data_IF_571256220854
#
_entry.id   IF_571256220854
#
_cell.length_a   1.000
_cell.length_b   1.000
_cell.length_c   1.000
_cell.angle_alpha   90.00
_cell.angle_beta   90.00
_cell.angle_gamma   90.00
#
_symmetry.space_group_name_H-M   'P 1'
#
loop_
_entity.id
_entity.type
_entity.pdbx_description
1 polymer ?
#
# COMPACT_ATOMS: atom_id res chain seq x y z
N UNK A 1 -29.64 13.68 6.79
CA UNK A 1 -28.38 12.25 6.49
C UNK A 1 -28.34 11.72 5.34
N UNK A 2 -26.75 12.24 5.13
CA UNK A 2 -26.29 12.28 4.47
C UNK A 2 -24.90 12.37 4.14
N UNK A 3 -23.78 11.84 5.01
CA UNK A 3 -22.06 12.41 5.07
C UNK A 3 -21.29 11.05 3.97
N UNK A 4 -21.32 11.65 3.17
CA UNK A 4 -20.51 10.99 1.79
C UNK A 4 -19.05 10.00 2.59
N UNK A 5 -19.33 8.72 1.91
CA UNK A 5 -17.91 7.73 2.08
C UNK A 5 -16.81 8.87 1.41
N UNK A 6 -15.47 9.71 1.81
CA UNK A 6 -14.52 10.14 1.19
C UNK A 6 -13.57 8.39 0.96
N UNK A 7 -14.36 7.84 -0.11
CA UNK A 7 -13.25 6.93 -0.65
C UNK A 7 -11.91 7.94 -1.41
N UNK A 8 -10.88 6.77 -1.07
CA UNK A 8 -9.50 7.19 -1.77
C UNK A 8 -9.46 7.71 -2.68
N UNK A 9 -8.71 8.86 -3.07
CA UNK A 9 -8.64 9.14 -4.24
C UNK A 9 -8.89 8.36 -5.33
N UNK A 10 -9.83 9.11 -6.31
CA UNK A 10 -10.24 8.09 -7.69
C UNK A 10 -9.55 9.01 -8.67
N UNK A 11 -8.02 8.25 -8.45
CA UNK A 11 -7.20 8.57 -9.23
C UNK A 11 -6.83 7.54 -10.58
N UNK A 12 -8.01 7.54 -11.65
CA UNK A 12 -8.06 7.31 -12.89
C UNK A 12 -6.79 7.93 -13.85
N UNK A 13 -5.56 8.21 -13.08
CA UNK A 13 -4.30 8.85 -13.67
C UNK A 13 -3.66 7.86 -13.91
N UNK A 14 -3.61 7.74 -15.14
CA UNK A 14 -2.70 6.81 -15.70
C UNK A 14 -0.95 7.01 -15.86
N UNK A 15 -1.02 8.37 -15.69
CA UNK A 15 0.46 8.54 -15.32
C UNK A 15 1.13 8.37 -13.93
N UNK A 16 0.09 8.22 -13.13
CA UNK A 16 0.24 7.75 -11.95
C UNK A 16 1.10 6.88 -11.52
N UNK A 17 -0.26 5.97 -12.55
CA UNK A 17 0.18 4.33 -12.19
C UNK A 17 1.13 3.66 -13.26
N UNK A 18 1.43 4.70 -14.16
CA UNK A 18 3.28 3.87 -14.45
C UNK A 18 4.27 4.50 -13.98
N UNK A 19 3.92 5.76 -13.25
CA UNK A 19 4.83 6.12 -12.08
C UNK A 19 5.45 5.12 -11.03
N UNK A 20 4.19 4.92 -10.37
CA UNK A 20 4.20 4.02 -9.82
C UNK A 20 4.68 2.53 -9.96
N UNK A 21 4.23 1.80 -11.24
CA UNK A 21 4.93 0.55 -11.61
C UNK A 21 6.55 0.53 -11.46
N UNK A 22 7.02 1.48 -12.54
CA UNK A 22 8.58 1.98 -12.44
C UNK A 22 8.52 1.95 -11.34
N UNK A 23 8.63 2.67 -10.44
CA UNK A 23 8.88 2.57 -8.71
C UNK A 23 9.46 0.93 -8.29
N UNK A 24 8.31 0.65 -8.19
CA UNK A 24 8.14 -0.82 -7.41
C UNK A 24 9.24 -1.68 -8.18
N UNK A 25 8.67 -1.34 -9.49
CA UNK A 25 10.16 -2.61 -10.60
C UNK A 25 11.26 -2.29 -9.79
N UNK A 26 12.13 -1.06 -9.63
CA UNK A 26 12.92 -0.70 -9.30
C UNK A 26 13.50 -1.23 -8.04
N UNK A 27 12.54 -0.90 -6.78
CA UNK A 27 12.98 -1.54 -5.89
C UNK A 27 12.88 -3.16 -5.76
N UNK A 28 11.96 -4.05 -6.58
CA UNK A 28 11.90 -5.13 -7.01
C UNK A 28 13.92 -5.82 -7.80
N UNK A 29 14.29 -4.59 -8.36
CA UNK A 29 15.36 -4.81 -9.11
C UNK A 29 16.39 -4.98 -8.58
N UNK A 30 16.59 -3.60 -7.88
CA UNK A 30 17.52 -3.58 -6.65
C UNK A 30 17.81 -4.82 -5.61
N UNK A 31 17.10 -5.64 -5.27
CA UNK A 31 16.12 -6.62 -4.25
C UNK A 31 17.41 -7.80 -4.75
N UNK A 32 16.86 -8.22 -6.11
CA UNK A 32 17.34 -9.09 -6.55
C UNK A 32 17.26 -8.92 -8.21
N UNK A 33 18.14 -9.80 -9.21
CA UNK A 33 17.74 -10.33 -10.56
C UNK A 33 16.70 -9.97 -11.26
N UNK A 34 15.95 -9.34 -12.10
CA UNK A 34 14.47 -9.79 -12.47
C UNK A 34 14.49 -10.93 -13.29
N UNK A 35 15.41 -11.69 -13.69
CA UNK A 35 15.23 -12.68 -14.46
C UNK A 35 14.90 -14.40 -13.91
N UNK A 36 15.00 -13.75 -12.48
CA UNK A 36 14.74 -14.46 -11.27
C UNK A 36 13.05 -15.03 -10.87
N UNK A 37 12.50 -15.78 -10.78
CA UNK A 37 11.24 -15.90 -10.97
C UNK A 37 10.76 -15.74 -9.75
N UNK A 38 9.76 -14.61 -9.20
CA UNK A 38 8.87 -13.82 -7.94
C UNK A 38 7.80 -14.81 -8.15
N UNK A 39 7.44 -14.45 -6.51
CA UNK A 39 5.78 -14.20 -6.09
C UNK A 39 5.19 -13.12 -7.29
N UNK A 40 4.45 -13.65 -7.80
CA UNK A 40 3.59 -12.31 -8.60
C UNK A 40 2.06 -12.40 -8.28
N UNK A 41 1.71 -11.11 -7.85
CA UNK A 41 0.14 -11.26 -7.17
C UNK A 41 -0.46 -10.29 -8.23
N UNK A 42 -1.70 -10.61 -8.50
CA UNK A 42 -2.54 -9.20 -8.90
C UNK A 42 -3.76 -9.37 -8.07
N UNK A 43 -4.71 -8.21 -7.96
CA UNK A 43 -5.70 -8.29 -7.30
C UNK A 43 -6.75 -7.10 -8.33
N UNK A 44 -7.79 -7.98 -7.85
CA UNK A 44 -8.82 -7.61 -8.72
C UNK A 44 -10.35 -7.65 -7.38
N UNK A 45 -11.22 -5.76 -7.70
CA UNK A 45 -12.28 -5.69 -6.96
C UNK A 45 -13.63 -5.88 -7.15
N UNK A 46 -14.18 -6.54 -6.71
CA UNK A 46 -15.65 -6.85 -7.40
C UNK A 46 -17.00 -6.09 -6.20
N UNK A 47 -17.97 -5.73 -6.69
CA UNK A 47 -19.04 -5.25 -5.49
C UNK A 47 -20.10 -6.45 -5.48
N UNK A 48 -19.41 -7.88 -6.07
CA UNK A 48 -20.40 -8.84 -6.27
C UNK A 48 -19.74 -10.11 -6.50
N UNK A 49 -20.23 -11.22 -5.07
CA UNK A 49 -19.30 -12.63 -5.65
C UNK A 49 -19.88 -13.03 -7.29
N UNK A 50 -20.91 -12.42 -7.93
CA UNK A 50 -21.39 -13.03 -9.20
C UNK A 50 -19.96 -12.37 -10.05
N UNK A 51 -19.98 -11.06 -9.78
CA UNK A 51 -19.27 -10.70 -10.79
C UNK A 51 -17.29 -10.64 -11.25
N UNK A 52 -17.10 -11.45 -9.63
CA UNK A 52 -15.74 -11.85 -9.29
C UNK A 52 -15.55 -13.62 -9.83
N UNK A 53 -16.58 -14.13 -9.76
CA UNK A 53 -16.81 -15.55 -10.53
C UNK A 53 -16.56 -15.44 -11.69
N UNK A 54 -17.95 -14.64 -12.51
CA UNK A 54 -17.67 -14.45 -14.30
C UNK A 54 -16.28 -14.11 -14.57
N UNK A 55 -15.59 -12.95 -13.80
CA UNK A 55 -13.96 -12.39 -13.84
C UNK A 55 -13.30 -13.87 -13.61
N UNK A 56 -13.15 -14.95 -12.92
CA UNK A 56 -12.29 -15.73 -13.06
C UNK A 56 -12.68 -16.63 -13.89
N UNK A 57 -13.70 -17.05 -14.18
CA UNK A 57 -14.40 -18.14 -15.41
C UNK A 57 -13.72 -17.51 -16.74
N UNK A 58 -14.02 -15.68 -17.06
CA UNK A 58 -13.57 -15.62 -18.29
C UNK A 58 -12.02 -15.58 -18.36
N UNK A 59 -11.27 -15.43 -17.04
CA UNK A 59 -9.16 -15.57 -16.70
C UNK A 59 -9.16 -16.99 -17.60
N UNK A 60 -9.90 -18.06 -17.27
CA UNK A 60 -9.81 -19.12 -16.93
C UNK A 60 -9.96 -19.87 -18.53
N UNK A 61 -11.34 -19.59 -19.15
CA UNK A 61 -11.62 -19.74 -20.79
C UNK A 61 -10.41 -18.81 -21.96
N UNK A 62 -9.99 -17.87 -21.26
CA UNK A 62 -8.64 -17.11 -22.27
C UNK A 62 -7.55 -17.99 -21.98
N UNK A 63 -7.15 -18.78 -20.70
CA UNK A 63 -5.82 -19.53 -20.55
C UNK A 63 -5.31 -19.10 -19.53
N UNK A 64 -5.80 -17.97 -19.18
CA UNK A 64 -4.80 -17.10 -17.97
C UNK A 64 -3.74 -18.44 -16.76
N UNK A 65 -2.44 -18.26 -16.92
CA UNK A 65 -1.47 -18.67 -16.25
C UNK A 65 -1.89 -18.68 -14.75
N UNK A 66 -2.19 -17.57 -13.74
CA UNK A 66 -2.15 -17.79 -12.85
C UNK A 66 -3.20 -18.36 -12.16
N UNK A 67 -2.87 -18.81 -10.72
CA UNK A 67 -3.53 -19.54 -9.80
C UNK A 67 -4.44 -18.32 -9.16
N UNK A 68 -5.77 -18.50 -8.91
CA UNK A 68 -6.39 -17.72 -8.72
C UNK A 68 -7.33 -18.39 -7.35
N UNK A 69 -7.52 -17.54 -6.26
CA UNK A 69 -8.85 -17.17 -5.34
C UNK A 69 -9.12 -16.51 -5.21
N UNK A 70 -11.05 -16.15 -4.81
CA UNK A 70 -11.65 -15.35 -4.54
C UNK A 70 -11.93 -15.27 -2.85
N UNK A 71 -11.69 -14.21 -2.42
CA UNK A 71 -11.63 -14.08 -1.19
C UNK A 71 -13.01 -12.70 -0.35
N UNK A 72 -13.66 -12.58 0.82
CA UNK A 72 -14.46 -11.89 0.83
C UNK A 72 -13.60 -10.85 1.88
N UNK A 73 -13.35 -9.27 1.76
CA UNK A 73 -12.38 -8.57 2.28
C UNK A 73 -12.83 -7.88 2.90
N UNK A 74 -14.47 -7.35 3.02
CA UNK A 74 -15.11 -6.79 3.73
C UNK A 74 -16.23 -7.25 4.80
N UNK A 75 -16.57 -7.08 5.52
CA UNK A 75 -17.90 -7.27 6.76
C UNK A 75 -19.62 -7.36 5.50
N UNK A 76 -19.35 -6.29 4.50
CA UNK A 76 -20.26 -6.34 3.28
C UNK A 76 -20.45 -7.29 2.25
N UNK A 77 -21.66 -7.52 2.17
CA UNK A 77 -21.31 -8.97 1.15
C UNK A 77 -21.28 -7.96 -0.19
N UNK A 78 -21.10 -7.35 -0.24
CA UNK A 78 -20.50 -6.63 -1.81
C UNK A 78 -19.07 -6.23 -1.93
N UNK A 79 -17.65 -6.77 -1.33
CA UNK A 79 -16.96 -6.84 -1.01
C UNK A 79 -15.77 -7.63 -1.70
N UNK A 80 -15.78 -8.48 -2.71
CA UNK A 80 -14.98 -9.40 -2.95
C UNK A 80 -13.79 -9.28 -4.05
N UNK A 81 -12.81 -9.58 -3.69
CA UNK A 81 -11.39 -9.81 -3.98
C UNK A 81 -11.25 -11.45 -5.09
N UNK A 82 -10.52 -11.03 -6.36
CA UNK A 82 -9.87 -12.23 -6.73
C UNK A 82 -8.68 -11.80 -6.61
N UNK A 83 -7.85 -12.51 -6.43
CA UNK A 83 -6.21 -12.57 -6.35
C UNK A 83 -5.66 -13.74 -7.11
N UNK A 84 -5.32 -13.17 -8.01
CA UNK A 84 -3.96 -14.57 -9.08
C UNK A 84 -2.72 -14.25 -8.85
N UNK A 85 -2.21 -15.56 -9.04
CA UNK A 85 -0.99 -15.32 -8.18
C UNK A 85 -0.36 -16.32 -9.16
N UNK A 86 1.29 -16.60 -9.51
CA UNK A 86 2.24 -17.25 -10.25
C UNK A 86 3.72 -16.83 -9.67
N UNK A 87 4.81 -18.02 -9.35
CA UNK A 87 5.72 -18.04 -9.74
C UNK A 87 6.41 -17.37 -11.29
N UNK A 88 6.84 -16.19 -11.45
CA UNK A 88 7.05 -15.66 -12.99
C UNK A 88 8.12 -14.54 -12.85
N UNK A 89 9.12 -14.58 -13.38
CA UNK A 89 9.41 -13.10 -13.90
C UNK A 89 9.11 -12.08 -14.07
N UNK A 90 9.43 -10.91 -13.51
CA UNK A 90 8.60 -9.13 -13.48
C UNK A 90 9.50 -8.85 -14.36
N UNK A 91 8.90 -8.24 -15.62
CA UNK A 91 9.62 -7.27 -16.26
C UNK A 91 8.14 -5.94 -16.71
N UNK A 92 8.87 -4.79 -16.94
CA UNK A 92 7.94 -3.92 -17.65
C UNK A 92 6.88 -4.28 -18.44
N UNK A 93 7.63 -5.14 -19.80
CA UNK A 93 6.12 -5.76 -20.57
C UNK A 93 5.45 -6.88 -20.30
N UNK A 94 5.53 -7.95 -19.17
CA UNK A 94 4.77 -8.60 -18.34
C UNK A 94 3.72 -7.38 -17.24
N UNK A 95 4.39 -6.72 -16.87
CA UNK A 95 3.83 -5.35 -15.78
C UNK A 95 2.49 -4.68 -16.73
N UNK A 96 2.82 -4.05 -17.75
CA UNK A 96 1.67 -3.24 -19.21
C UNK A 96 0.99 -4.07 -19.50
N UNK A 97 1.85 -5.47 -20.06
CA UNK A 97 0.55 -6.44 -20.79
C UNK A 97 -0.25 -7.20 -19.35
N UNK A 98 -0.03 -7.64 -18.27
CA UNK A 98 -1.07 -7.77 -17.14
C UNK A 98 -1.76 -6.85 -16.99
N UNK A 99 -1.58 -5.55 -16.82
CA UNK A 99 -2.19 -4.34 -16.31
C UNK A 99 -3.51 -4.19 -17.84
N UNK A 100 -3.39 -3.83 -18.23
CA UNK A 100 -3.84 -3.74 -20.03
C UNK A 100 -5.05 -4.80 -19.97
N UNK A 101 -4.76 -6.16 -19.83
CA UNK A 101 -5.54 -7.09 -20.03
C UNK A 101 -6.52 -7.46 -18.23
N UNK A 102 -5.86 -7.37 -17.30
CA UNK A 102 -6.77 -7.30 -16.01
C UNK A 102 -7.80 -6.37 -16.25
N UNK A 103 -7.57 -4.73 -16.37
CA UNK A 103 -8.26 -3.72 -16.45
C UNK A 103 -9.09 -4.13 -17.44
N UNK A 104 -8.61 -4.63 -18.48
CA UNK A 104 -10.44 -5.40 -19.47
C UNK A 104 -10.89 -6.17 -19.04
N UNK A 105 -10.57 -7.23 -18.30
CA UNK A 105 -11.38 -8.68 -17.61
C UNK A 105 -12.52 -7.99 -16.68
N UNK A 106 -11.57 -6.58 -15.74
CA UNK A 106 -12.12 -6.09 -14.49
C UNK A 106 -13.59 -5.14 -15.14
N UNK A 107 -13.31 -4.43 -16.03
CA UNK A 107 -14.08 -3.97 -16.94
C UNK A 107 -15.44 -4.66 -17.50
N UNK A 108 -14.95 -5.28 -17.75
CA UNK A 108 -16.03 -6.36 -18.51
C UNK A 108 -17.03 -7.06 -17.66
N UNK A 109 -16.43 -6.89 -16.34
CA UNK A 109 -16.72 -8.06 -15.54
C UNK A 109 -17.76 -7.15 -14.11
N UNK A 110 -17.61 -5.54 -14.29
CA UNK A 110 -18.06 -4.46 -13.25
C UNK A 110 -17.04 -4.40 -12.06
N UNK A 111 -15.67 -5.10 -12.24
CA UNK A 111 -14.78 -4.77 -11.29
C UNK A 111 -13.67 -3.68 -11.68
N UNK A 112 -12.71 -3.81 -10.74
CA UNK A 112 -11.61 -2.56 -10.98
C UNK A 112 -10.48 -3.65 -10.46
N UNK A 113 -9.14 -3.67 -11.94
CA UNK A 113 -7.70 -3.99 -10.98
C UNK A 113 -7.40 -2.72 -10.32
N UNK A 114 -6.99 -3.63 -8.97
CA UNK A 114 -6.33 -2.45 -8.15
C UNK A 114 -4.76 -2.66 -8.12
N UNK A 115 -4.11 -3.56 -9.43
CA UNK A 115 -2.55 -3.84 -9.17
C UNK A 115 -2.16 -4.89 -8.93
N UNK A 116 -0.54 -4.66 -8.64
CA UNK A 116 0.13 -5.62 -8.47
C UNK A 116 1.42 -5.77 -6.94
N UNK A 117 1.69 -6.96 -6.93
CA UNK A 117 2.54 -6.94 -5.88
C UNK A 117 3.95 -8.16 -6.37
N UNK A 118 4.56 -8.41 -5.94
CA UNK A 118 5.72 -8.78 -6.12
C UNK A 118 6.65 -9.21 -4.98
N UNK A 119 7.24 -10.52 -4.54
CA UNK A 119 8.06 -10.79 -3.92
C UNK A 119 9.58 -9.86 -3.97
N UNK A 120 10.57 -9.43 -3.42
CA UNK A 120 11.26 -8.66 -3.23
C UNK A 120 12.16 -9.66 -3.18
N UNK A 121 12.49 -11.18 -2.66
CA UNK A 121 13.63 -12.05 -3.37
C UNK A 121 12.59 -13.17 -4.24
N UNK A 122 14.00 -13.67 -4.91
CA UNK A 122 13.37 -15.02 -5.80
C UNK A 122 12.08 -15.73 -5.56
N UNK A 123 10.81 -16.04 -5.84
CA UNK A 123 10.11 -17.05 -5.34
C UNK A 123 10.83 -18.60 -4.86
N UNK A 124 10.80 -18.88 -3.50
CA UNK A 124 11.31 -20.11 -2.90
C UNK A 124 10.41 -21.49 -3.84
N UNK A 125 9.14 -20.77 -4.12
CA UNK A 125 8.30 -21.98 -4.53
C UNK A 125 7.15 -21.23 -4.67
N UNK A 126 6.46 -22.37 -5.53
CA UNK A 126 4.92 -21.60 -5.38
C UNK A 126 4.05 -22.29 -4.18
N UNK A 127 2.97 -21.07 -3.86
CA UNK A 127 2.29 -21.12 -2.05
C UNK A 127 0.75 -21.59 -2.99
N UNK A 128 -0.02 -21.97 -1.95
CA UNK A 128 -1.83 -22.17 -1.66
C UNK A 128 -2.25 -20.58 -1.82
N UNK A 129 -1.73 -20.06 -0.68
CA UNK A 129 -2.26 -19.02 -0.58
C UNK A 129 -0.83 -17.80 -1.05
N UNK A 130 -0.95 -17.07 -1.42
CA UNK A 130 -0.22 -15.08 -1.70
C UNK A 130 0.24 -14.69 -0.29
N UNK A 131 -1.01 -14.73 0.58
CA UNK A 131 -1.11 -13.42 1.54
C UNK A 131 -0.48 -13.96 3.06
N UNK A 132 -0.15 -15.63 2.62
CA UNK A 132 1.07 -16.34 3.35
C UNK A 132 2.43 -15.82 2.94
N UNK A 133 2.66 -15.59 2.29
CA UNK A 133 4.00 -15.54 1.72
C UNK A 133 5.02 -15.24 2.69
N UNK A 134 6.04 -16.06 2.72
CA UNK A 134 7.41 -15.64 3.64
C UNK A 134 8.46 -14.47 3.66
N UNK A 135 8.67 -14.55 2.18
CA UNK A 135 9.30 -13.16 1.87
C UNK A 135 8.78 -11.99 1.62
N UNK A 136 9.38 -10.78 2.10
CA UNK A 136 9.05 -9.35 2.11
C UNK A 136 8.52 -9.14 0.22
N UNK A 137 7.37 -8.53 0.24
CA UNK A 137 6.64 -8.15 -1.20
C UNK A 137 6.23 -6.96 -1.20
N UNK A 138 6.61 -6.38 -1.93
CA UNK A 138 6.14 -5.09 -2.20
C UNK A 138 5.30 -4.74 -3.52
N UNK A 139 3.96 -3.86 -3.44
CA UNK A 139 3.06 -3.48 -4.47
C UNK A 139 2.22 -2.38 -3.61
N UNK A 140 1.09 -2.71 -4.88
CA UNK A 140 -0.28 -1.74 -5.20
C UNK A 140 -0.59 -1.54 -3.71
N UNK A 141 -1.45 -0.52 -3.38
CA UNK A 141 -1.99 -1.15 -2.21
C UNK A 141 -3.78 -1.91 -2.21
N UNK A 142 -4.11 -2.78 -1.59
CA UNK A 142 -5.31 -3.70 -1.35
C UNK A 142 -5.95 -2.67 -0.43
N UNK A 143 -7.37 -3.26 -0.53
CA UNK A 143 -8.29 -2.34 0.49
C UNK A 143 -8.49 -2.70 2.00
N UNK A 144 -7.14 -4.13 2.35
CA UNK A 144 -6.96 -4.30 3.67
C UNK A 144 -6.03 -2.77 4.19
N UNK A 145 -5.13 -2.55 3.31
CA UNK A 145 -4.05 -1.50 3.43
C UNK A 145 -5.16 -0.39 3.63
N UNK A 146 -5.58 0.20 2.49
CA UNK A 146 -6.49 1.15 3.08
C UNK A 146 -6.99 1.07 3.97
N UNK A 147 -7.75 0.41 4.27
CA UNK A 147 -8.29 0.07 5.72
C UNK A 147 -7.69 0.48 7.03
N UNK A 148 -6.31 -0.35 7.47
CA UNK A 148 -5.48 -0.54 8.25
C UNK A 148 -5.03 1.77 7.84
N UNK A 149 -4.77 2.31 6.40
CA UNK A 149 -4.18 3.35 6.91
C UNK A 149 -5.58 4.73 7.38
N UNK A 150 -6.99 4.56 6.84
CA UNK A 150 -7.94 4.47 7.80
C UNK A 150 -7.91 4.60 9.48
N UNK A 151 -8.37 3.40 9.52
CA UNK A 151 -8.18 2.86 11.34
C UNK A 151 -7.25 3.80 12.01
N UNK A 152 -5.87 3.92 11.48
CA UNK A 152 -4.79 4.68 12.02
C UNK A 152 -4.82 5.89 12.07
N UNK A 153 -5.56 6.49 10.76
CA UNK A 153 -5.80 7.47 11.15
C UNK A 153 -7.14 8.29 12.45
N UNK A 154 -7.88 7.53 11.97
CA UNK A 154 -8.94 7.53 13.41
C UNK A 154 -8.30 7.65 14.91
N UNK A 155 -7.83 6.68 14.78
CA UNK A 155 -6.36 6.53 15.88
C UNK A 155 -6.23 7.95 16.50
N UNK A 156 -5.05 8.22 15.68
CA UNK A 156 -4.34 9.40 15.40
C UNK A 156 -5.13 10.65 15.78
N UNK A 157 -6.25 11.30 15.59
CA UNK A 157 -7.38 12.23 16.50
C UNK A 157 -7.58 12.21 17.70
N UNK A 158 -7.22 11.11 18.56
CA UNK A 158 -6.59 10.68 19.49
C UNK A 158 -6.06 11.60 20.59
N UNK A 159 -4.65 11.43 19.54
CA UNK A 159 -3.66 12.86 20.33
C UNK A 159 -4.15 14.03 20.48
N UNK A 160 -5.13 14.35 19.55
CA UNK A 160 -5.44 15.97 19.57
C UNK A 160 -6.61 16.32 20.88
N UNK A 161 -6.32 17.38 21.49
CA UNK A 161 -6.71 17.90 22.97
C UNK A 161 -8.60 18.23 22.02
N UNK A 162 -9.71 17.84 22.62
CA UNK A 162 -10.77 17.96 22.55
C UNK A 162 -10.99 19.64 21.95
N UNK A 163 -11.62 19.62 21.03
CA UNK A 163 -12.14 20.88 20.64
C UNK A 163 -11.08 21.41 19.76
N UNK A 164 -9.63 20.67 19.21
CA UNK A 164 -8.93 21.18 17.92
C UNK A 164 -8.97 20.69 16.98
N UNK A 165 -8.64 21.02 16.19
CA UNK A 165 -8.80 20.34 14.73
C UNK A 165 -6.95 19.67 14.36
N UNK A 166 -7.14 18.89 13.91
CA UNK A 166 -5.96 17.83 13.55
C UNK A 166 -4.57 18.55 12.69
N UNK A 167 -3.40 19.07 13.03
CA UNK A 167 -2.90 20.06 12.53
C UNK A 167 -2.14 19.51 10.98
N UNK A 168 -1.99 20.56 10.22
CA UNK A 168 -2.06 20.57 8.75
C UNK A 168 -0.52 20.72 8.31
N UNK A 169 0.50 21.01 8.61
CA UNK A 169 1.46 21.61 9.01
C UNK A 169 2.67 19.88 9.36
N UNK A 170 3.71 19.46 8.61
CA UNK A 170 4.16 18.38 9.19
C UNK A 170 4.73 18.76 10.49
N UNK A 171 5.32 19.80 10.76
CA UNK A 171 6.18 20.33 12.11
C UNK A 171 5.22 20.22 13.62
N UNK A 172 3.44 20.91 13.41
CA UNK A 172 2.81 20.55 14.44
C UNK A 172 2.45 18.86 14.38
N UNK A 173 2.64 18.40 13.28
CA UNK A 173 2.27 16.84 13.62
C UNK A 173 2.90 16.40 14.23
N UNK A 174 4.36 16.42 14.35
CA UNK A 174 5.46 15.65 14.53
C UNK A 174 5.87 16.49 16.10
N UNK A 175 5.02 17.59 16.56
CA UNK A 175 4.89 17.82 18.01
C UNK A 175 3.90 17.18 19.01
N UNK A 176 3.36 16.49 18.38
CA UNK A 176 2.13 15.55 18.81
C UNK A 176 2.52 14.15 19.16
N UNK A 177 4.06 14.23 19.17
CA UNK A 177 5.15 12.86 19.73
C UNK A 177 4.63 12.65 20.98
N UNK A 178 5.13 13.73 21.83
CA UNK A 178 4.87 13.43 23.73
C UNK A 178 3.59 13.03 23.97
N UNK A 179 2.49 13.66 23.51
CA UNK A 179 1.19 12.74 23.94
C UNK A 179 1.15 11.60 24.23
N UNK A 180 1.75 10.53 23.05
CA UNK A 180 2.11 9.40 22.94
C UNK A 180 2.41 9.04 24.67
N UNK A 181 2.86 9.20 25.70
CA UNK A 181 3.60 9.01 26.99
C UNK A 181 2.54 9.07 28.15
N UNK A 182 1.41 9.36 27.69
CA UNK A 182 0.28 9.47 28.67
C UNK A 182 -0.63 8.27 28.51
N UNK A 183 -0.64 7.65 27.36
CA UNK A 183 -1.65 7.01 26.45
C UNK A 183 -1.38 5.44 26.56
N UNK A 184 -2.87 4.53 27.19
CA UNK A 184 -2.52 3.13 26.83
C UNK A 184 -2.61 2.47 26.26
N UNK A 185 -2.83 3.24 24.57
CA UNK A 185 -2.62 2.46 23.57
C UNK A 185 -1.71 3.33 22.70
N UNK A 186 -0.76 3.08 23.19
CA UNK A 186 0.63 3.61 22.73
C UNK A 186 0.88 3.46 21.29
N UNK A 187 1.05 1.63 21.19
CA UNK A 187 1.54 1.60 19.63
C UNK A 187 0.22 1.97 18.38
N UNK A 188 -0.80 1.90 18.59
CA UNK A 188 -1.81 2.25 17.97
C UNK A 188 -1.60 4.04 17.43
N UNK A 189 -1.33 4.67 18.65
CA UNK A 189 -1.41 5.83 18.10
C UNK A 189 0.14 6.50 17.65
N UNK A 190 1.18 5.61 17.85
CA UNK A 190 1.95 6.03 17.11
C UNK A 190 1.99 5.44 15.82
N UNK A 191 1.70 4.04 15.39
CA UNK A 191 1.04 4.00 13.69
C UNK A 191 -0.13 5.05 13.39
N UNK A 192 -0.80 5.56 13.66
CA UNK A 192 -1.79 6.83 13.95
C UNK A 192 -1.18 8.07 13.23
N UNK A 193 -0.10 8.39 14.33
CA UNK A 193 1.25 9.52 14.29
C UNK A 193 1.95 9.56 12.79
N UNK A 194 2.45 8.02 12.60
CA UNK A 194 3.06 7.58 11.19
C UNK A 194 2.58 7.87 10.15
N UNK A 195 1.37 7.70 10.29
CA UNK A 195 0.44 7.44 8.77
C UNK A 195 -0.01 9.19 8.56
N UNK A 196 -0.12 10.07 9.76
CA UNK A 196 -0.68 11.81 9.42
C UNK A 196 0.59 12.00 8.79
N UNK A 197 1.96 11.76 9.33
CA UNK A 197 2.99 12.32 8.54
C UNK A 197 3.35 11.46 7.58
N UNK A 198 2.94 10.49 6.96
CA UNK A 198 3.08 10.24 5.81
C UNK A 198 2.04 10.23 4.62
N UNK A 199 0.97 11.10 5.22
CA UNK A 199 -0.62 11.49 4.29
C UNK A 199 0.10 13.37 4.05
N UNK A 200 0.70 13.63 4.81
CA UNK A 200 1.66 15.43 5.08
C UNK A 200 2.75 14.92 3.50
N UNK A 201 3.26 14.00 3.84
CA UNK A 201 4.25 13.58 2.83
C UNK A 201 4.13 13.38 1.32
N UNK A 202 2.83 12.30 1.46
CA UNK A 202 2.70 12.11 0.12
C UNK A 202 2.06 13.30 -0.94
N UNK A 203 1.43 14.44 -0.04
CA UNK A 203 0.84 15.37 -0.28
C UNK A 203 2.01 16.03 -1.08
N UNK A 204 3.37 16.55 -0.41
CA UNK A 204 4.16 17.60 -0.79
C UNK A 204 5.73 16.89 -1.35
N UNK A 205 5.54 15.75 -1.40
CA UNK A 205 7.27 15.14 -2.49
C UNK A 205 6.40 13.99 -3.16
N UNK A 206 7.31 13.55 -3.93
CA UNK A 206 6.58 12.50 -5.44
C UNK A 206 6.73 11.19 -4.85
N UNK A 207 5.95 10.69 -3.74
CA UNK A 207 5.63 10.00 -2.66
C UNK A 207 4.45 9.15 -3.08
N UNK A 208 4.33 7.56 -2.79
CA UNK A 208 3.09 6.94 -2.72
C UNK A 208 3.30 5.98 -1.82
N UNK A 209 2.13 6.12 -0.95
CA UNK A 209 1.79 5.08 -0.43
C UNK A 209 1.74 3.23 -0.70
N UNK A 210 2.48 2.65 -0.51
CA UNK A 210 2.68 1.26 -1.09
C UNK A 210 2.22 -0.32 0.02
N UNK A 211 1.64 -1.09 -0.24
CA UNK A 211 2.07 -2.43 0.09
C UNK A 211 3.16 -2.70 -0.09
N UNK A 212 3.37 -3.06 1.64
CA UNK A 212 4.49 -4.20 2.36
C UNK A 212 4.23 -4.88 2.57
N UNK A 213 4.37 -6.80 2.65
CA UNK A 213 4.07 -7.31 2.87
C UNK A 213 4.84 -8.61 3.81
N UNK A 214 5.27 -8.90 4.76
CA UNK A 214 6.14 -9.94 5.37
C UNK A 214 5.66 -10.70 6.63
N UNK A 215 5.65 -12.04 6.07
CA UNK A 215 5.00 -12.96 7.05
C UNK A 215 3.87 -13.36 7.31
N UNK A 216 2.49 -12.58 6.67
CA UNK A 216 1.78 -12.13 6.86
C UNK A 216 1.24 -11.35 7.15
N UNK A 217 1.73 -10.41 7.97
CA UNK A 217 1.50 -8.92 8.58
C UNK A 217 1.43 -8.08 7.25
N UNK A 218 0.85 -7.02 7.27
CA UNK A 218 0.35 -5.43 6.61
C UNK A 218 1.44 -4.66 7.14
N UNK A 219 2.06 -3.79 6.78
CA UNK A 219 2.79 -2.74 6.93
C UNK A 219 2.97 -1.94 5.39
N UNK A 220 1.66 -1.09 5.12
CA UNK A 220 1.78 0.19 4.10
C UNK A 220 2.63 0.90 4.84
N UNK A 221 3.43 1.46 3.38
CA UNK A 221 4.93 2.55 3.43
C UNK A 221 5.25 3.06 2.47
N UNK A 222 5.91 4.33 2.81
CA UNK A 222 5.65 5.18 1.27
C UNK A 222 7.36 4.75 0.33
N UNK A 223 6.91 4.75 -0.95
CA UNK A 223 7.71 4.63 -1.79
C UNK A 223 8.08 5.97 -2.74
N UNK A 224 9.42 6.21 -2.51
CA UNK A 224 9.64 7.34 -3.48
C UNK A 224 9.69 6.87 -5.03
N UNK A 225 8.84 8.02 -6.09
CA UNK A 225 8.61 7.78 -7.21
C UNK A 225 9.78 8.03 -8.04
N UNK A 226 10.59 9.09 -7.29
CA UNK A 226 11.69 9.29 -8.51
C UNK A 226 13.02 8.43 -7.92
N UNK A 227 12.81 8.17 -6.22
CA UNK A 227 13.86 7.84 -5.33
C UNK A 227 13.89 6.04 -4.95
N UNK A 228 14.44 5.17 -5.86
CA UNK A 228 13.67 3.24 -5.14
C UNK A 228 14.23 3.66 -4.05
N UNK A 229 13.36 3.96 -2.84
CA UNK A 229 13.66 3.87 -1.32
C UNK A 229 12.05 4.08 -0.77
N UNK A 230 12.08 3.01 0.18
CA UNK A 230 10.78 2.86 0.85
C UNK A 230 10.98 3.38 2.60
N UNK A 231 10.09 4.38 2.87
CA UNK A 231 10.07 4.75 4.14
C UNK A 231 9.14 4.09 4.87
N UNK A 232 8.90 4.13 6.29
CA UNK A 232 8.33 3.28 7.00
C UNK A 232 8.20 4.94 8.33
N UNK A 233 7.03 5.75 7.73
CA UNK A 233 6.71 6.56 8.43
C UNK A 233 6.43 6.21 10.55
N UNK A 234 5.93 4.70 10.54
CA UNK A 234 5.66 4.07 11.83
C UNK A 234 6.70 3.83 12.39
N UNK A 235 7.37 3.62 11.91
CA UNK A 235 9.19 2.87 12.32
C UNK A 235 10.17 4.43 13.09
N UNK A 236 9.96 5.66 11.68
CA UNK A 236 10.41 6.79 11.96
C UNK A 236 9.92 6.65 13.75
N UNK A 237 8.44 7.30 13.91
CA UNK A 237 7.76 7.15 14.94
C UNK A 237 8.29 6.90 15.98
N UNK A 238 8.39 5.12 15.87
CA UNK A 238 9.11 4.93 16.93
C UNK A 238 10.45 5.00 17.58
N UNK A 239 10.63 4.99 16.39
CA UNK A 239 12.69 5.35 16.93
C UNK A 239 12.85 6.71 17.79
N UNK A 240 12.36 7.50 17.15
CA UNK A 240 12.38 9.06 17.67
C UNK A 240 11.87 8.82 19.07
N UNK A 241 10.81 8.68 19.32
CA UNK A 241 10.02 7.80 20.64
C UNK A 241 10.81 7.12 21.58
N UNK A 242 11.42 5.93 21.15
CA UNK A 242 12.56 5.41 22.35
C UNK A 242 13.73 5.79 22.14
N UNK A 243 14.11 6.93 21.29
CA UNK A 243 15.67 6.94 21.17
C UNK A 243 15.03 8.78 22.07
N UNK A 244 13.88 9.30 22.53
CA UNK A 244 13.68 10.49 22.90
C UNK A 244 14.14 11.65 22.04
N UNK A 245 14.16 11.44 20.95
CA UNK A 245 14.90 12.40 19.88
C UNK A 245 13.50 13.35 19.44
N UNK A 246 14.15 14.04 18.93
CA UNK A 246 13.17 15.40 18.07
C UNK A 246 12.91 14.84 16.80
N UNK A 247 11.21 14.82 16.83
CA UNK A 247 10.72 13.82 15.29
C UNK A 247 11.01 14.42 13.99
N UNK A 248 10.73 15.53 14.69
CA UNK A 248 11.19 16.40 13.37
C UNK A 248 12.30 16.28 12.53
N UNK A 249 13.53 16.62 13.26
CA UNK A 249 14.94 16.19 12.91
C UNK A 249 15.28 14.78 12.49
N UNK A 250 14.57 13.80 12.86
CA UNK A 250 14.92 12.58 12.47
C UNK A 250 14.08 12.28 10.73
N UNK A 251 12.55 12.75 10.92
CA UNK A 251 11.61 12.67 9.73
C UNK A 251 12.60 13.64 8.71
N UNK A 252 13.61 14.76 9.15
CA UNK A 252 14.38 15.46 8.16
C UNK A 252 15.66 14.36 7.78
N UNK A 253 15.73 13.89 8.61
CA UNK A 253 17.50 13.12 8.14
C UNK A 253 17.04 11.61 7.34
N UNK A 254 16.02 10.98 7.92
CA UNK A 254 14.83 9.58 7.16
C UNK A 254 14.63 10.23 5.65
N UNK A 255 13.79 11.01 5.70
CA UNK A 255 12.81 11.65 4.24
C UNK A 255 13.64 12.40 3.59
N UNK A 256 14.43 13.58 3.93
CA UNK A 256 14.71 14.93 3.46
C UNK A 256 16.36 15.14 2.87
N UNK A 257 16.62 14.04 2.13
CA UNK A 257 17.77 14.15 1.15
C UNK A 257 16.76 14.77 -0.37
N UNK A 258 15.49 15.35 -0.05
CA UNK A 258 14.30 16.02 -0.70
C UNK A 258 14.96 17.24 -0.63
N UNK A 259 15.20 17.98 -2.27
CA UNK A 259 15.87 19.34 -2.30
C UNK A 259 14.40 20.23 -1.87
N UNK A 260 14.65 21.28 -0.67
CA UNK A 260 13.91 22.22 -0.42
C UNK A 260 13.27 22.82 -1.04
N UNK A 261 11.88 22.54 -0.72
CA UNK A 261 10.82 23.60 -1.61
C UNK A 261 9.68 23.05 -1.02
N UNK A 262 9.25 23.76 -0.21
CA UNK A 262 9.09 25.17 0.44
C UNK A 262 9.32 25.11 2.06
N UNK A 263 9.21 26.53 2.69
CA UNK A 263 9.06 26.92 4.09
C UNK A 263 8.32 27.95 3.83
#
# INVERSE_FOLDING_TARGET
>A
MAHGAHLAPESDNQADAAALDRALLAMVAEAARLTAPRMWINRLRFSSRRAAVAARTRLQRNGWVQQSQLSQFGRSKDSWMLTLWSATSVDNGVIADSRSYLELIAAATNGRYLGWEASLLPALRECDNPDYYPEGSIGWLAPGDENYLHEAREEAKKLVPRGRELPQNLHDICALLPELRGQRSRQALASGLGVLIGDRLVAHAPLAWVAYRQRGGFYPCLLGLERDTAYFPESIVAEAYDAEADLWERLQEAVLELPAAEQ
#
